data_IF_317192873561
#
_entry.id   IF_317192873561
#
_cell.length_a   1.000
_cell.length_b   1.000
_cell.length_c   1.000
_cell.angle_alpha   90.00
_cell.angle_beta   90.00
_cell.angle_gamma   90.00
#
_symmetry.space_group_name_H-M   'P 1'
#
loop_
_entity.id
_entity.type
_entity.pdbx_description
1 polymer ?
#
# COMPACT_ATOMS: atom_id res chain seq x y z
N UNK A 1 1.17 36.07 20.01
CA UNK A 1 1.59 35.07 20.53
C UNK A 1 0.99 33.62 19.20
N UNK A 2 1.14 32.79 18.89
CA UNK A 2 0.52 31.72 18.31
C UNK A 2 -0.42 30.60 18.95
N UNK A 3 -1.62 30.91 18.53
CA UNK A 3 -2.88 29.90 19.87
C UNK A 3 -2.25 28.39 18.53
N UNK A 4 -1.66 27.79 20.06
CA UNK A 4 -1.45 26.36 19.72
C UNK A 4 -2.83 25.34 19.38
N UNK A 5 -3.70 25.07 18.33
CA UNK A 5 -4.48 24.52 18.36
C UNK A 5 -4.07 22.92 18.63
N UNK A 6 -5.01 22.38 19.80
CA UNK A 6 -4.91 21.19 20.00
C UNK A 6 -5.42 20.10 19.31
N UNK A 7 -4.88 19.04 18.65
CA UNK A 7 -5.22 18.82 17.61
C UNK A 7 -6.71 17.71 18.01
N UNK A 8 -7.23 17.82 17.42
CA UNK A 8 -9.12 17.33 17.40
C UNK A 8 -9.16 15.76 17.60
N UNK A 9 -9.16 15.88 19.01
CA UNK A 9 -9.22 14.17 19.13
C UNK A 9 -10.05 13.05 18.28
N UNK A 10 -11.10 13.77 17.52
CA UNK A 10 -11.82 13.33 16.76
C UNK A 10 -11.00 12.70 15.51
N UNK A 11 -9.65 13.04 15.23
CA UNK A 11 -9.35 12.79 13.69
C UNK A 11 -8.36 11.31 14.64
N UNK A 12 -8.17 10.97 15.67
CA UNK A 12 -7.51 10.23 15.90
C UNK A 12 -8.22 9.02 16.21
N UNK A 13 -9.42 9.64 15.94
CA UNK A 13 -10.79 8.21 16.79
C UNK A 13 -11.01 7.33 15.15
N UNK A 14 -10.98 8.55 14.14
CA UNK A 14 -11.63 8.32 13.13
C UNK A 14 -9.95 7.57 12.41
N UNK A 15 -8.86 7.59 12.69
CA UNK A 15 -7.82 7.34 11.71
C UNK A 15 -8.35 5.56 12.43
N UNK A 16 -8.22 5.60 14.02
CA UNK A 16 -8.29 3.95 14.68
C UNK A 16 -9.47 3.25 13.92
N UNK A 17 -10.70 3.66 13.64
CA UNK A 17 -12.06 3.44 12.94
C UNK A 17 -11.24 2.67 11.86
N UNK A 18 -11.20 3.87 10.94
CA UNK A 18 -10.67 3.27 9.48
C UNK A 18 -10.43 2.21 9.62
N UNK A 19 -8.62 1.67 10.43
CA UNK A 19 -7.83 0.88 10.49
C UNK A 19 -9.14 -0.52 11.12
N UNK A 20 -9.48 0.09 11.80
CA UNK A 20 -10.19 -1.45 12.51
C UNK A 20 -11.26 -2.10 11.19
N UNK A 21 -11.94 -1.20 10.91
CA UNK A 21 -12.87 -1.47 9.47
C UNK A 21 -12.09 -2.25 8.34
N UNK A 22 -10.76 -1.56 7.90
CA UNK A 22 -9.92 -1.80 6.99
C UNK A 22 -9.55 -3.64 7.40
N UNK A 23 -8.90 -3.57 8.42
CA UNK A 23 -8.89 -5.22 9.09
C UNK A 23 -9.88 -5.92 9.13
N UNK A 24 -11.33 -5.62 9.35
CA UNK A 24 -11.93 -6.55 9.52
C UNK A 24 -12.81 -6.86 8.23
N UNK A 25 -13.00 -5.53 7.29
CA UNK A 25 -13.47 -5.74 5.91
C UNK A 25 -12.17 -6.79 5.24
N UNK A 26 -10.73 -7.04 5.81
CA UNK A 26 -10.39 -7.97 5.30
C UNK A 26 -10.56 -8.97 5.57
N UNK A 27 -10.47 -9.14 7.13
CA UNK A 27 -11.01 -10.42 7.33
C UNK A 27 -12.24 -11.31 6.94
N UNK A 28 -12.98 -10.15 6.96
CA UNK A 28 -14.95 -10.44 5.71
C UNK A 28 -14.70 -11.15 4.98
N UNK A 29 -13.28 -10.48 4.02
CA UNK A 29 -13.67 -10.78 2.82
C UNK A 29 -12.78 -12.38 2.24
N UNK A 30 -11.81 -12.48 3.66
CA UNK A 30 -11.18 -13.84 2.85
C UNK A 30 -11.74 -14.51 3.56
N UNK A 31 -12.79 -14.72 4.31
CA UNK A 31 -14.02 -15.39 4.94
C UNK A 31 -14.98 -16.12 3.80
N UNK A 32 -15.35 -15.10 3.20
CA UNK A 32 -16.30 -14.98 1.85
C UNK A 32 -15.55 -15.88 0.76
N UNK A 33 -14.60 -15.42 0.97
CA UNK A 33 -13.37 -16.38 -0.57
C UNK A 33 -13.29 -17.49 0.24
N UNK A 34 -12.72 -17.77 1.32
CA UNK A 34 -12.75 -18.93 1.35
C UNK A 34 -14.25 -20.00 1.76
N UNK A 35 -15.24 -19.13 1.59
CA UNK A 35 -16.18 -20.05 1.56
C UNK A 35 -16.85 -20.51 0.56
N UNK A 36 -16.54 -19.14 -0.51
CA UNK A 36 -16.75 -19.54 -2.13
C UNK A 36 -15.57 -20.17 -2.90
N UNK A 37 -14.63 -20.44 -2.29
CA UNK A 37 -13.41 -21.60 -2.56
C UNK A 37 -13.70 -23.13 -2.19
N UNK A 38 -14.20 -22.98 -1.43
CA UNK A 38 -15.12 -24.74 0.02
C UNK A 38 -16.59 -24.53 -1.12
N UNK A 39 -17.14 -24.07 -1.54
CA UNK A 39 -18.11 -24.44 -2.38
C UNK A 39 -18.36 -24.91 -3.72
N UNK A 40 -17.04 -24.40 -4.69
CA UNK A 40 -16.61 -24.37 -6.05
C UNK A 40 -15.39 -26.04 -6.34
N UNK A 41 -14.33 -25.94 -4.52
CA UNK A 41 -13.90 -26.68 -4.69
C UNK A 41 -14.47 -28.65 -4.42
N UNK A 42 -15.25 -28.24 -3.07
CA UNK A 42 -15.87 -29.38 -2.64
C UNK A 42 -17.27 -29.62 -2.79
N UNK A 43 -17.69 -30.79 -3.01
CA UNK A 43 -19.07 -31.19 -3.75
C UNK A 43 -20.17 -31.28 -2.34
N UNK A 44 -19.29 -32.24 -1.35
CA UNK A 44 -20.21 -32.80 0.32
C UNK A 44 -20.50 -30.98 0.58
N UNK A 45 -19.68 -30.11 0.81
CA UNK A 45 -20.19 -28.93 1.13
C UNK A 45 -21.00 -27.91 0.76
N UNK A 46 -20.93 -28.24 -0.74
CA UNK A 46 -21.92 -27.60 -1.81
C UNK A 46 -23.38 -28.04 -1.11
N UNK A 47 -23.28 -29.54 -1.24
CA UNK A 47 -24.51 -30.42 -0.95
C UNK A 47 -25.06 -30.09 0.53
N UNK A 48 -24.44 -29.85 1.55
CA UNK A 48 -24.36 -29.42 3.29
C UNK A 48 -24.88 -27.48 2.65
N UNK A 49 -24.29 -26.73 2.16
CA UNK A 49 -25.10 -25.47 1.84
C UNK A 49 -26.20 -25.79 0.80
N UNK A 50 -26.56 -26.23 0.06
CA UNK A 50 -27.47 -26.85 -0.40
C UNK A 50 -29.49 -26.90 0.53
N UNK A 51 -28.81 -27.64 1.10
CA UNK A 51 -29.70 -27.93 2.36
C UNK A 51 -30.01 -26.99 3.15
N UNK A 52 -28.58 -26.57 4.22
CA UNK A 52 -28.99 -25.57 5.17
C UNK A 52 -28.80 -24.46 4.35
N UNK A 53 -28.84 -23.76 3.97
CA UNK A 53 -29.00 -22.49 3.24
C UNK A 53 -29.11 -22.21 2.10
N UNK A 54 -30.21 -22.62 1.38
CA UNK A 54 -31.14 -22.74 0.39
C UNK A 54 -30.77 -21.15 -0.76
N UNK A 55 -31.86 -20.25 0.65
CA UNK A 55 -31.78 -18.81 0.39
C UNK A 55 -30.39 -17.71 -0.03
N UNK A 56 -29.63 -18.72 0.52
CA UNK A 56 -28.11 -18.21 0.57
C UNK A 56 -27.44 -17.84 -0.83
N UNK A 57 -27.29 -19.65 -1.23
CA UNK A 57 -27.34 -20.02 -2.19
C UNK A 57 -27.95 -19.62 -3.35
N UNK A 58 -29.64 -18.97 -3.94
CA UNK A 58 -30.39 -18.63 -4.58
C UNK A 58 -29.76 -17.43 -4.54
N UNK A 59 -29.09 -16.10 -3.84
CA UNK A 59 -29.32 -14.96 -3.48
C UNK A 59 -27.17 -14.69 -4.44
N UNK A 60 -26.85 -16.11 -4.36
CA UNK A 60 -25.05 -16.45 -4.84
C UNK A 60 -25.60 -16.04 -6.00
N UNK A 61 -26.51 -16.96 -6.78
CA UNK A 61 -26.48 -17.60 -7.61
C UNK A 61 -27.23 -16.33 -8.82
N UNK A 62 -28.50 -15.54 -8.06
CA UNK A 62 -29.11 -15.04 -8.96
C UNK A 62 -28.36 -13.28 -9.13
N UNK A 63 -27.29 -12.66 -8.16
CA UNK A 63 -26.39 -12.01 -7.91
C UNK A 63 -25.39 -11.82 -9.07
N UNK A 64 -24.81 -13.08 -9.69
CA UNK A 64 -23.90 -13.26 -10.72
C UNK A 64 -25.14 -13.54 -12.06
N UNK A 65 -26.16 -13.26 -12.47
CA UNK A 65 -27.32 -13.61 -13.26
C UNK A 65 -27.77 -11.80 -13.41
N UNK A 66 -27.61 -10.89 -12.19
CA UNK A 66 -27.93 -9.56 -12.28
C UNK A 66 -26.91 -8.56 -12.80
N UNK A 67 -25.28 -9.27 -12.27
CA UNK A 67 -24.62 -8.87 -12.68
C UNK A 67 -23.97 -8.70 -14.33
N UNK A 68 -25.02 -9.36 -15.08
CA UNK A 68 -24.80 -9.85 -16.59
C UNK A 68 -23.97 -10.47 -16.78
N UNK A 69 -23.26 -11.75 -16.92
CA UNK A 69 -22.91 -12.97 -16.91
C UNK A 69 -23.22 -13.97 -17.61
N UNK A 70 -22.82 -13.98 -18.81
CA UNK A 70 -23.81 -14.97 -19.75
C UNK A 70 -22.99 -16.29 -19.12
N UNK A 71 -24.21 -17.03 -19.63
CA UNK A 71 -24.13 -18.43 -18.96
C UNK A 71 -23.03 -19.86 -18.69
N UNK A 72 -21.83 -19.31 -20.13
CA UNK A 72 -20.55 -19.88 -19.61
C UNK A 72 -19.59 -18.97 -19.52
N UNK A 73 -18.46 -19.38 -19.14
CA UNK A 73 -17.04 -19.25 -19.07
C UNK A 73 -16.09 -18.17 -18.60
N UNK A 74 -16.22 -16.84 -18.14
CA UNK A 74 -15.81 -16.27 -17.40
C UNK A 74 -16.28 -15.43 -16.36
N UNK A 75 -16.82 -15.75 -15.04
CA UNK A 75 -16.73 -15.33 -13.72
C UNK A 75 -15.87 -15.40 -12.85
N UNK A 76 -14.75 -16.03 -13.05
CA UNK A 76 -13.65 -15.23 -12.30
C UNK A 76 -12.77 -14.25 -12.66
N UNK A 77 -13.13 -13.69 -13.70
CA UNK A 77 -12.09 -12.65 -14.47
C UNK A 77 -13.19 -11.65 -13.98
N UNK A 78 -14.41 -11.30 -14.02
CA UNK A 78 -15.53 -10.38 -14.44
C UNK A 78 -15.47 -10.06 -12.74
N UNK A 79 -15.67 -11.23 -11.64
CA UNK A 79 -15.69 -11.00 -10.17
C UNK A 79 -14.30 -10.11 -9.71
N UNK A 80 -12.86 -10.36 -10.43
CA UNK A 80 -11.78 -10.17 -10.00
C UNK A 80 -12.08 -9.07 -10.60
N UNK A 81 -12.60 -8.56 -11.66
CA UNK A 81 -12.08 -7.32 -12.10
C UNK A 81 -13.08 -6.23 -11.50
N UNK A 82 -14.35 -5.78 -11.35
CA UNK A 82 -15.41 -5.18 -10.52
C UNK A 82 -15.24 -5.30 -9.11
N UNK A 83 -14.07 -6.73 -8.47
CA UNK A 83 -14.15 -5.93 -7.32
C UNK A 83 -12.72 -4.89 -7.27
N UNK A 84 -11.54 -5.36 -8.25
CA UNK A 84 -10.05 -4.78 -8.32
C UNK A 84 -10.37 -3.16 -8.61
N UNK A 85 -11.44 -3.10 -9.20
CA UNK A 85 -11.78 -1.36 -9.57
C UNK A 85 -12.17 -0.84 -8.25
N UNK A 86 -13.54 -1.74 -8.01
CA UNK A 86 -14.34 -1.43 -6.76
C UNK A 86 -13.60 -0.45 -5.53
N UNK A 87 -12.45 -1.74 -5.36
CA UNK A 87 -11.60 -1.93 -4.12
C UNK A 87 -10.29 -0.80 -4.25
N UNK A 88 -10.11 -0.63 -5.03
CA UNK A 88 -9.03 0.67 -5.63
C UNK A 88 -9.44 1.81 -5.46
N UNK A 89 -10.29 1.88 -6.24
CA UNK A 89 -11.13 3.26 -6.44
C UNK A 89 -11.62 3.77 -5.21
N UNK A 90 -12.46 2.97 -4.14
CA UNK A 90 -12.61 3.01 -2.89
C UNK A 90 -11.29 3.29 -2.17
N UNK A 91 -10.20 2.35 -2.07
CA UNK A 91 -8.76 3.12 -1.14
C UNK A 91 -8.08 4.15 -1.66
N UNK A 92 -8.58 4.41 -2.72
CA UNK A 92 -7.55 6.00 -3.51
C UNK A 92 -8.29 6.93 -3.14
N UNK A 93 -9.70 6.76 -2.85
CA UNK A 93 -10.40 7.65 -2.18
C UNK A 93 -10.23 8.37 -1.01
N UNK A 94 -9.73 6.95 -0.45
CA UNK A 94 -9.33 6.82 1.30
C UNK A 94 -8.25 7.24 1.29
N UNK A 95 -7.07 7.04 0.53
CA UNK A 95 -5.83 7.35 0.68
C UNK A 95 -5.76 9.29 0.25
N UNK A 96 -6.75 9.73 -0.86
CA UNK A 96 -6.77 10.76 -0.87
C UNK A 96 -7.19 11.76 0.34
N UNK A 97 -8.22 11.16 1.14
CA UNK A 97 -8.75 11.50 2.32
C UNK A 97 -7.98 11.46 3.57
N UNK A 98 -7.20 10.63 3.45
CA UNK A 98 -6.12 10.06 4.80
C UNK A 98 -4.74 11.12 4.28
N UNK A 99 -4.50 11.63 3.61
CA UNK A 99 -3.13 12.51 3.19
C UNK A 99 -3.07 13.18 3.57
N UNK A 100 -2.19 13.41 4.82
CA UNK A 100 -1.93 15.27 5.46
C UNK A 100 -1.60 16.02 4.63
N UNK A 101 -2.49 17.49 4.11
CA UNK A 101 -1.86 18.53 3.48
C UNK A 101 -0.37 18.72 3.96
N UNK A 102 -0.13 19.30 3.00
CA UNK A 102 1.63 19.84 3.03
C UNK A 102 1.78 20.55 4.60
N UNK A 103 0.87 21.46 4.38
CA UNK A 103 1.13 22.82 5.75
C UNK A 103 0.63 21.97 6.85
N UNK A 104 0.02 20.84 7.14
CA UNK A 104 -0.02 19.81 8.00
C UNK A 104 1.26 19.14 8.48
N UNK A 105 2.07 18.77 7.34
CA UNK A 105 3.14 17.73 7.01
C UNK A 105 4.50 18.52 7.72
N UNK A 106 4.53 19.59 7.65
CA UNK A 106 5.61 21.29 8.06
C UNK A 106 5.72 21.89 9.51
N UNK A 107 4.07 21.82 9.82
CA UNK A 107 4.01 22.13 11.19
C UNK A 107 4.10 20.93 12.04
N UNK A 108 4.03 19.33 11.59
CA UNK A 108 5.03 17.93 11.99
C UNK A 108 5.96 18.19 12.25
N UNK A 109 6.75 18.37 11.67
CA UNK A 109 8.40 18.74 11.02
C UNK A 109 8.59 19.59 12.12
N UNK A 110 8.12 20.83 12.12
CA UNK A 110 8.47 22.21 13.13
C UNK A 110 8.03 21.31 14.80
N UNK A 111 7.30 20.45 15.17
CA UNK A 111 6.78 19.99 16.47
C UNK A 111 7.70 18.72 17.00
N UNK A 112 8.48 18.07 15.79
CA UNK A 112 9.04 17.27 16.62
C UNK A 112 10.67 17.41 16.85
N UNK A 113 11.16 17.14 17.85
CA UNK A 113 12.69 17.19 18.46
C UNK A 113 13.59 16.31 17.61
N UNK A 114 14.07 17.03 17.11
CA UNK A 114 15.65 16.10 16.12
C UNK A 114 14.97 16.12 14.56
N UNK A 115 14.25 16.08 14.17
CA UNK A 115 13.81 16.15 12.83
C UNK A 115 14.24 17.45 11.77
N UNK A 116 14.37 18.38 12.67
CA UNK A 116 14.22 19.77 11.62
C UNK A 116 15.67 20.11 11.29
N UNK A 117 16.55 19.71 12.65
CA UNK A 117 18.02 20.29 12.76
C UNK A 117 18.84 20.55 11.40
N UNK A 118 18.86 20.34 10.35
CA UNK A 118 19.78 21.12 8.92
C UNK A 118 18.96 20.40 7.70
N UNK A 119 17.73 20.90 7.13
CA UNK A 119 17.59 19.99 6.09
C UNK A 119 18.62 20.23 4.72
N UNK A 120 19.33 21.81 4.77
CA UNK A 120 20.75 22.35 4.39
C UNK A 120 21.88 21.64 4.41
N UNK A 121 21.77 20.88 5.71
CA UNK A 121 23.26 19.85 6.07
C UNK A 121 22.92 18.77 5.16
N UNK A 122 21.48 17.98 5.52
CA UNK A 122 21.63 17.04 4.39
C UNK A 122 21.34 17.15 3.18
N UNK A 123 21.65 18.33 2.66
CA UNK A 123 21.22 18.96 1.45
C UNK A 123 22.88 19.28 1.03
N UNK A 124 23.85 19.52 1.73
CA UNK A 124 24.86 19.68 1.57
C UNK A 124 25.76 18.11 1.90
N UNK A 125 25.48 17.21 2.69
CA UNK A 125 25.81 15.91 2.46
C UNK A 125 25.86 15.21 1.37
N UNK A 126 24.45 15.24 0.53
CA UNK A 126 23.88 14.41 -0.36
C UNK A 126 24.79 15.07 -1.73
N UNK A 127 25.05 16.50 -1.36
CA UNK A 127 25.67 16.96 -2.57
C UNK A 127 27.46 16.87 -2.57
N UNK A 128 27.86 16.65 -1.23
CA UNK A 128 29.29 15.89 -1.53
C UNK A 128 29.15 14.46 -1.81
N UNK A 129 28.57 13.64 -1.45
CA UNK A 129 28.02 12.23 -1.77
C UNK A 129 28.08 12.09 -3.38
N UNK A 130 27.17 12.76 -4.09
CA UNK A 130 27.31 13.09 -5.42
C UNK A 130 28.28 13.62 -6.41
N UNK A 131 29.29 14.28 -5.90
CA UNK A 131 30.43 14.87 -6.22
C UNK A 131 31.33 13.70 -6.10
N UNK A 132 31.35 13.27 -4.76
CA UNK A 132 32.27 11.68 -4.36
C UNK A 132 32.00 10.58 -5.59
N UNK A 133 30.41 10.22 -5.75
CA UNK A 133 30.41 9.68 -6.75
C UNK A 133 30.49 9.80 -8.30
N UNK A 134 30.32 10.95 -8.54
CA UNK A 134 31.10 11.43 -10.11
C UNK A 134 32.10 11.16 -10.44
N UNK A 135 32.95 11.72 -9.05
CA UNK A 135 34.77 11.88 -9.13
C UNK A 135 35.38 10.07 -9.73
N UNK A 136 34.45 9.45 -8.74
CA UNK A 136 34.73 8.16 -8.58
C UNK A 136 34.56 7.11 -9.91
N UNK A 137 33.61 7.76 -10.78
CA UNK A 137 32.75 7.29 -11.58
C UNK A 137 33.83 7.63 -13.04
N UNK A 138 34.19 8.75 -13.09
CA UNK A 138 35.28 9.43 -13.78
C UNK A 138 36.71 9.23 -14.11
N UNK A 139 36.56 8.43 -12.49
CA UNK A 139 38.14 7.44 -12.22
C UNK A 139 38.59 6.32 -13.08
N UNK A 140 39.22 5.99 -13.73
CA UNK A 140 39.20 4.20 -14.43
C UNK A 140 39.38 3.35 -13.16
N UNK A 141 38.22 2.51 -13.51
CA UNK A 141 37.86 1.46 -12.45
C UNK A 141 38.87 0.78 -12.07
N UNK A 142 39.34 0.13 -10.34
CA UNK A 142 40.30 -0.78 -9.90
C UNK A 142 41.19 -1.14 -11.43
N UNK A 143 39.59 -2.42 -11.40
CA UNK A 143 40.11 -3.49 -12.27
C UNK A 143 40.77 -3.02 -13.74
N UNK A 144 40.84 -2.29 -14.26
CA UNK A 144 41.13 -1.62 -15.41
C UNK A 144 42.75 -0.85 -14.95
N UNK A 145 42.94 -0.28 -13.91
CA UNK A 145 44.10 0.07 -13.66
C UNK A 145 45.20 -0.56 -14.16
N UNK A 146 46.53 0.14 -14.75
CA UNK A 146 47.97 -0.90 -14.53
C UNK A 146 48.64 -0.91 -13.76
N UNK A 147 49.79 -2.32 -13.59
CA UNK A 147 50.10 -1.97 -11.91
C UNK A 147 51.23 -0.81 -11.96
N UNK A 148 51.60 -0.40 -13.23
CA UNK A 148 52.42 1.27 -12.89
C UNK A 148 51.26 2.07 -12.24
N UNK A 149 50.24 2.59 -12.32
CA UNK A 149 49.49 3.19 -11.86
C UNK A 149 48.77 3.02 -10.41
N UNK A 150 49.16 1.62 -10.22
CA UNK A 150 48.92 1.06 -8.75
C UNK A 150 50.07 1.35 -7.78
N UNK A 151 51.49 2.03 -8.31
CA UNK A 151 52.62 2.12 -7.41
C UNK A 151 52.90 3.45 -7.19
N UNK A 152 52.07 4.28 -7.97
CA UNK A 152 51.83 5.87 -8.18
C UNK A 152 51.18 6.78 -6.68
N UNK A 153 50.20 5.77 -6.33
CA UNK A 153 49.72 6.35 -4.88
C UNK A 153 49.88 6.53 -3.92
N UNK A 154 49.90 7.86 -3.13
CA UNK A 154 50.56 8.53 -1.96
C UNK A 154 49.71 7.26 -0.34
N UNK A 155 50.80 6.77 -0.36
CA UNK A 155 50.19 5.74 0.63
C UNK A 155 49.98 6.51 1.64
N UNK A 156 48.53 7.00 2.41
CA UNK A 156 48.15 7.62 3.75
C UNK A 156 48.06 6.60 4.66
#
# INVERSE_FOLDING_TARGET
MLHKGSKSQNIRFVRKAATVLFVAEGLFFLGCYGVWHKLNTDRDFRKYMHHNYPSTLEYYYSLSIKLGAPQHIRTTDLASLVWLTGFTGLGYILYITCTPSEAQIEKLRHSLPGIEKNKSEVEKKREQYFQALQAAASEKPIYLRTKEDLKSEPKH
#
